data_IF_683187544019
#
_entry.id   IF_683187544019
#
_cell.length_a   1.000
_cell.length_b   1.000
_cell.length_c   1.000
_cell.angle_alpha   90.00
_cell.angle_beta   90.00
_cell.angle_gamma   90.00
#
_symmetry.space_group_name_H-M   'P 1'
#
loop_
_entity.id
_entity.type
_entity.pdbx_description
1 polymer ?
#
# COMPACT_ATOMS: atom_id res chain seq x y z
N UNK A 1 5.64 -7.49 7.70
CA UNK A 1 5.89 -6.71 6.22
C UNK A 1 4.24 -6.06 5.66
N UNK A 2 4.74 -5.19 4.92
CA UNK A 2 3.20 -4.11 4.36
C UNK A 2 3.97 -4.41 2.73
N UNK A 3 2.88 -4.46 2.35
CA UNK A 3 2.77 -5.12 0.47
C UNK A 3 2.16 -3.79 -0.12
N UNK A 4 2.98 -3.36 -0.68
CA UNK A 4 2.20 -1.84 -1.16
C UNK A 4 2.08 -2.63 -2.73
N UNK A 5 0.77 -1.92 -3.22
CA UNK A 5 0.53 -1.93 -4.62
C UNK A 5 1.13 -0.62 -5.25
N UNK A 6 1.12 -0.69 -7.00
CA UNK A 6 1.20 1.09 -7.75
C UNK A 6 0.85 2.02 -6.49
N UNK A 7 -0.59 2.02 -7.33
CA UNK A 7 -0.97 3.61 -5.95
C UNK A 7 -0.50 3.85 -5.35
N UNK A 8 -0.61 3.09 -4.07
CA UNK A 8 0.04 3.25 -2.56
C UNK A 8 1.22 3.77 -3.03
N UNK A 9 2.44 3.42 -3.49
CA UNK A 9 3.71 4.22 -3.96
C UNK A 9 3.41 5.29 -4.50
N UNK A 10 2.89 5.54 -5.20
CA UNK A 10 2.75 6.52 -6.07
C UNK A 10 2.10 7.48 -5.02
N UNK A 11 0.87 7.37 -4.36
CA UNK A 11 0.56 8.16 -3.20
C UNK A 11 1.76 8.68 -2.17
N UNK A 12 2.06 7.98 -1.83
CA UNK A 12 3.54 8.42 -0.88
C UNK A 12 4.74 9.24 -1.70
N UNK A 13 4.93 8.84 -2.53
CA UNK A 13 6.16 9.63 -3.30
C UNK A 13 5.79 10.68 -4.30
N UNK A 14 4.94 10.69 -4.68
CA UNK A 14 4.29 11.13 -5.86
C UNK A 14 3.22 12.27 -5.14
N UNK A 15 2.07 11.84 -4.73
CA UNK A 15 0.93 12.73 -4.29
C UNK A 15 1.33 13.40 -3.08
N UNK A 16 1.07 12.45 -2.61
CA UNK A 16 1.75 13.37 -1.30
C UNK A 16 3.05 13.37 -0.12
N UNK A 17 4.26 13.08 -1.30
CA UNK A 17 5.38 13.25 -1.01
C UNK A 17 6.00 13.25 0.21
N UNK A 18 5.92 12.19 1.29
CA UNK A 18 5.41 12.22 2.32
C UNK A 18 6.77 10.42 2.90
N UNK A 19 7.73 10.28 2.06
CA UNK A 19 8.08 9.28 2.39
C UNK A 19 8.66 8.58 3.73
N UNK A 20 8.27 9.33 5.33
CA UNK A 20 8.06 8.90 6.15
C UNK A 20 7.05 8.00 7.01
N UNK A 21 5.98 7.93 5.96
CA UNK A 21 5.18 7.17 6.09
C UNK A 21 5.64 5.52 6.53
N UNK A 22 6.44 5.07 5.29
CA UNK A 22 7.90 4.49 4.96
C UNK A 22 8.48 3.83 6.71
N UNK A 23 9.43 5.08 6.87
CA UNK A 23 9.70 4.85 8.26
C UNK A 23 9.13 4.54 9.27
N UNK A 24 7.99 5.00 9.35
CA UNK A 24 6.71 4.76 10.85
C UNK A 24 6.88 2.93 10.85
N UNK A 25 6.69 2.34 9.76
CA UNK A 25 6.28 1.10 9.09
C UNK A 25 7.77 0.31 10.01
N UNK A 26 8.45 0.92 9.42
CA UNK A 26 10.45 0.27 9.59
C UNK A 26 10.48 0.06 10.79
N UNK A 27 10.33 1.46 11.95
CA UNK A 27 10.31 1.42 13.47
C UNK A 27 9.20 0.84 14.15
N UNK A 28 8.22 0.37 13.43
CA UNK A 28 7.32 -0.77 13.87
C UNK A 28 7.44 -2.41 13.94
N UNK A 29 8.59 -2.53 13.26
CA UNK A 29 9.18 -3.84 12.89
C UNK A 29 8.64 -4.31 11.40
N UNK A 30 7.89 -3.69 10.87
CA UNK A 30 8.04 -3.84 9.78
C UNK A 30 8.91 -3.75 7.96
N UNK A 31 9.53 -5.31 8.02
CA UNK A 31 9.61 -5.12 6.45
C UNK A 31 8.94 -4.30 5.31
N UNK A 32 9.24 -3.50 4.66
CA UNK A 32 8.55 -3.08 3.28
C UNK A 32 8.47 -3.88 2.28
N UNK A 33 7.16 -3.95 0.90
CA UNK A 33 7.66 -5.04 0.12
C UNK A 33 6.93 -4.61 -1.20
N UNK A 34 7.09 -4.67 -2.55
CA UNK A 34 6.48 -4.81 -3.44
C UNK A 34 6.52 -6.22 -4.01
N UNK A 35 5.43 -6.38 -5.18
CA UNK A 35 5.82 -7.38 -6.01
C UNK A 35 6.63 -7.08 -7.62
N UNK A 36 7.29 -7.85 -8.33
CA UNK A 36 7.99 -7.25 -9.55
C UNK A 36 6.62 -6.99 -10.71
N UNK A 37 5.47 -7.47 -10.35
CA UNK A 37 4.11 -6.45 -11.27
C UNK A 37 4.30 -5.10 -10.76
N UNK A 38 4.07 -4.93 -9.40
CA UNK A 38 4.01 -3.31 -9.07
C UNK A 38 5.50 -2.21 -9.37
N UNK A 39 6.46 -2.99 -9.28
CA UNK A 39 7.88 -3.00 -9.89
C UNK A 39 7.98 -2.05 -10.89
N UNK A 40 7.63 -2.84 -12.21
CA UNK A 40 7.21 -2.82 -13.51
C UNK A 40 6.30 -1.74 -13.69
N UNK A 41 4.63 -1.63 -13.14
CA UNK A 41 3.89 -0.62 -13.06
C UNK A 41 4.66 0.99 -12.37
N UNK A 42 5.60 0.77 -11.66
CA UNK A 42 6.27 1.74 -11.21
C UNK A 42 7.57 2.25 -12.20
N UNK A 43 7.83 1.35 -13.08
CA UNK A 43 8.51 1.86 -14.15
C UNK A 43 8.21 2.81 -14.76
N UNK A 44 6.78 2.78 -15.00
CA UNK A 44 6.33 3.46 -16.08
C UNK A 44 6.25 4.72 -15.52
N UNK A 45 6.52 5.00 -14.61
CA UNK A 45 6.36 6.01 -13.63
C UNK A 45 8.08 6.37 -13.43
N UNK A 46 8.77 7.43 -14.26
CA UNK A 46 10.22 7.79 -13.81
C UNK A 46 10.34 8.21 -12.74
N UNK A 47 9.41 9.56 -12.21
CA UNK A 47 9.64 10.72 -11.11
C UNK A 47 9.46 9.31 -9.83
N UNK A 48 8.52 9.14 -9.88
CA UNK A 48 8.24 7.81 -8.82
C UNK A 48 9.75 6.84 -8.27
N UNK A 49 9.27 6.11 -9.45
CA UNK A 49 10.97 5.30 -9.54
C UNK A 49 12.23 5.56 -8.98
N UNK A 50 12.44 6.96 -9.32
CA UNK A 50 13.72 7.77 -8.88
C UNK A 50 13.67 8.14 -7.52
N UNK A 51 12.41 8.04 -6.98
CA UNK A 51 11.94 8.22 -5.64
C UNK A 51 11.94 7.03 -4.69
N UNK A 52 11.56 6.14 -4.96
CA UNK A 52 11.58 4.86 -4.78
C UNK A 52 12.85 3.86 -4.70
N UNK A 53 13.78 4.01 -5.66
CA UNK A 53 15.21 4.10 -5.88
C UNK A 53 16.32 5.07 -4.72
N UNK A 54 15.84 5.82 -4.87
CA UNK A 54 16.23 7.17 -3.88
C UNK A 54 15.88 6.73 -2.15
N UNK A 55 14.82 6.50 -1.91
CA UNK A 55 14.45 5.80 -0.90
C UNK A 55 15.34 4.69 -0.26
N UNK A 56 15.40 3.39 -1.33
CA UNK A 56 15.79 2.32 -0.67
C UNK A 56 15.10 1.47 -0.17
N UNK A 57 15.55 0.27 0.38
CA UNK A 57 15.10 -0.36 1.54
C UNK A 57 13.09 -1.20 0.89
N UNK A 58 13.11 -0.74 0.26
CA UNK A 58 11.83 -2.09 -0.47
C UNK A 58 12.34 -3.09 -0.98
N UNK A 59 11.84 -4.05 -0.20
CA UNK A 59 12.08 -5.53 -0.76
C UNK A 59 11.03 -5.90 -2.20
N UNK A 60 11.46 -6.87 -2.72
CA UNK A 60 10.84 -6.88 -4.07
C UNK A 60 10.63 -8.84 -3.94
N UNK A 61 8.95 -9.30 -3.48
CA UNK A 61 9.06 -10.26 -3.28
C UNK A 61 8.27 -11.47 -4.23
N UNK A 62 7.77 -12.53 -4.46
CA UNK A 62 7.15 -13.00 -5.32
C UNK A 62 5.71 -13.00 -5.38
N UNK A 63 5.37 -12.58 -6.77
CA UNK A 63 3.78 -12.55 -6.83
C UNK A 63 2.85 -13.37 -6.42
N UNK A 64 2.77 -14.64 -5.67
CA UNK A 64 2.55 -15.88 -4.98
C UNK A 64 2.33 -16.75 -6.54
N UNK A 65 1.34 -17.33 -6.49
CA UNK A 65 1.02 -18.79 -7.26
C UNK A 65 0.61 -18.46 -8.47
N UNK A 66 0.48 -18.81 -9.58
CA UNK A 66 -0.28 -19.02 -10.78
C UNK A 66 -1.63 -19.10 -10.87
N UNK A 67 -1.45 -20.22 -10.35
CA UNK A 67 -3.64 -20.44 -10.39
C UNK A 67 -4.45 -19.39 -9.32
N UNK A 68 -3.76 -19.04 -8.17
CA UNK A 68 -4.43 -18.08 -7.57
C UNK A 68 -4.36 -16.40 -8.64
N UNK A 69 -3.71 -16.20 -9.27
CA UNK A 69 -3.18 -15.13 -10.01
C UNK A 69 -4.92 -15.46 -11.57
N UNK A 70 -4.82 -16.52 -12.28
CA UNK A 70 -5.79 -16.86 -13.15
C UNK A 70 -6.90 -16.82 -12.79
N UNK A 71 -7.29 -17.35 -11.10
CA UNK A 71 -8.63 -17.43 -10.67
C UNK A 71 -8.51 -16.34 -10.33
N UNK A 72 -8.42 -15.18 -9.86
CA UNK A 72 -8.32 -13.65 -9.60
C UNK A 72 -9.12 -13.40 -10.87
N UNK A 73 -8.21 -12.92 -11.78
CA UNK A 73 -8.16 -12.74 -12.79
C UNK A 73 -9.23 -12.62 -13.63
N UNK A 74 -9.64 -14.44 -13.64
CA UNK A 74 -11.19 -14.61 -14.11
C UNK A 74 -12.19 -14.48 -13.40
N UNK A 75 -12.20 -14.29 -12.46
CA UNK A 75 -13.50 -13.70 -11.31
C UNK A 75 -13.44 -12.15 -11.24
N UNK A 76 -12.65 -11.85 -11.75
CA UNK A 76 -12.40 -10.40 -11.05
C UNK A 76 -12.07 -9.66 -12.40
N UNK A 77 -12.35 -9.58 -13.65
CA UNK A 77 -12.04 -8.72 -14.51
C UNK A 77 -11.24 -7.43 -14.60
N UNK A 78 -11.76 -6.61 -13.91
CA UNK A 78 -11.22 -4.99 -13.41
C UNK A 78 -10.49 -5.02 -12.29
N UNK A 79 -9.95 -6.03 -11.71
CA UNK A 79 -8.28 -6.02 -10.94
C UNK A 79 -7.31 -5.63 -12.27
N UNK A 80 -6.34 -4.89 -11.96
CA UNK A 80 -5.09 -4.72 -12.49
C UNK A 80 -4.22 -5.48 -11.58
N UNK A 81 -2.94 -5.44 -12.76
CA UNK A 81 -1.53 -6.65 -12.61
C UNK A 81 -1.20 -6.28 -11.47
N UNK A 82 -0.98 -5.33 -10.80
CA UNK A 82 -0.48 -4.78 -9.58
C UNK A 82 -1.16 -5.26 -8.17
N UNK A 83 -2.79 -4.88 -8.54
CA UNK A 83 -3.56 -5.16 -7.55
C UNK A 83 -3.33 -6.75 -7.40
N UNK A 84 -3.77 -7.66 -8.65
CA UNK A 84 -3.80 -9.19 -8.92
C UNK A 84 -1.95 -9.68 -7.67
N UNK A 85 -1.73 -8.94 -7.94
CA UNK A 85 -0.33 -9.42 -7.57
C UNK A 85 0.04 -9.62 -6.22
N UNK A 86 -0.34 -8.24 -5.87
CA UNK A 86 -0.10 -8.16 -4.29
C UNK A 86 -1.29 -8.87 -3.33
N UNK A 87 -2.27 -9.04 -4.18
CA UNK A 87 -3.69 -10.25 -3.11
C UNK A 87 -3.14 -11.26 -3.79
N UNK A 88 -2.07 -12.00 -4.46
CA UNK A 88 -2.14 -12.95 -4.56
C UNK A 88 -0.69 -13.36 -3.79
N UNK A 89 0.24 -12.52 -3.49
CA UNK A 89 1.21 -12.74 -2.28
C UNK A 89 0.48 -12.42 -1.38
N UNK A 90 -0.13 -11.88 -1.09
CA UNK A 90 -0.93 -11.81 0.61
C UNK A 90 -1.22 -13.16 0.93
N UNK A 91 -2.31 -13.83 0.00
CA UNK A 91 -2.49 -14.97 0.21
C UNK A 91 -1.64 -16.28 0.40
N UNK A 92 -0.91 -16.22 -0.76
CA UNK A 92 0.56 -17.01 -0.33
C UNK A 92 1.34 -16.69 1.01
N UNK A 93 1.67 -15.54 1.32
CA UNK A 93 2.24 -15.54 3.00
C UNK A 93 1.17 -15.64 3.89
N UNK A 94 0.17 -15.18 4.03
CA UNK A 94 -1.08 -15.85 5.29
C UNK A 94 -1.21 -17.25 5.37
N UNK A 95 -0.63 -17.89 4.63
CA UNK A 95 -0.58 -19.51 4.84
C UNK A 95 0.53 -19.61 5.43
N UNK A 96 1.71 -19.05 5.75
CA UNK A 96 2.34 -19.07 6.87
C UNK A 96 2.48 -18.04 8.45
N UNK A 97 0.95 -17.90 8.58
CA UNK A 97 0.72 -17.30 9.82
C UNK A 97 1.78 -16.30 10.33
N UNK A 98 2.33 -15.93 9.29
CA UNK A 98 3.19 -14.20 9.25
C UNK A 98 2.48 -12.75 9.17
N UNK A 99 2.65 -12.05 10.44
CA UNK A 99 2.44 -11.07 10.36
C UNK A 99 2.24 -10.01 9.01
N UNK A 100 1.23 -9.85 8.21
CA UNK A 100 1.52 -8.43 6.62
C UNK A 100 0.19 -7.97 6.75
N UNK A 101 0.28 -7.35 5.90
CA UNK A 101 -0.76 -6.28 5.11
C UNK A 101 -0.45 -5.85 3.71
N UNK A 102 -1.54 -5.97 3.32
CA UNK A 102 -1.39 -5.36 1.58
C UNK A 102 -1.77 -3.80 1.81
N UNK A 103 -1.45 -2.85 1.27
CA UNK A 103 -1.53 -1.83 1.45
C UNK A 103 -2.01 -1.53 -0.16
N UNK A 104 -3.55 -1.12 -0.43
CA UNK A 104 -4.31 -1.08 -1.37
C UNK A 104 -5.20 -0.38 -1.56
N UNK A 105 -5.55 1.08 -2.39
CA UNK A 105 -6.33 2.10 -2.11
C UNK A 105 -7.59 1.71 -2.86
N UNK A 106 -7.97 1.08 -3.85
CA UNK A 106 -8.38 0.64 -4.77
C UNK A 106 -9.54 -0.23 -4.19
N UNK A 107 -10.86 -0.23 -4.97
CA UNK A 107 -11.79 -1.11 -5.07
C UNK A 107 -10.90 -2.78 -4.56
N UNK A 108 -9.87 -3.09 -4.97
CA UNK A 108 -9.32 -4.54 -4.43
C UNK A 108 -9.27 -4.74 -2.96
N UNK A 109 -9.27 -3.95 -2.37
CA UNK A 109 -9.10 -4.19 -0.77
C UNK A 109 -10.93 -4.63 0.26
N UNK A 110 -11.60 -4.56 -1.02
CA UNK A 110 -13.30 -5.03 -1.08
C UNK A 110 -12.46 -6.74 -0.78
N UNK A 111 -11.74 -7.20 -1.34
CA UNK A 111 -11.96 -8.75 -1.15
C UNK A 111 -10.76 -9.33 -0.40
N UNK A 112 -10.73 -8.49 0.78
CA UNK A 112 -10.22 -8.73 2.28
C UNK A 112 -10.79 -9.79 2.63
N UNK A 113 -11.90 -10.39 2.97
CA UNK A 113 -12.82 -11.15 3.55
C UNK A 113 -13.01 -12.27 2.95
N UNK A 114 -13.32 -12.56 1.27
CA UNK A 114 -13.16 -13.30 0.35
C UNK A 114 -11.80 -14.16 0.57
N UNK A 115 -11.00 -13.64 0.84
CA UNK A 115 -9.60 -14.05 0.07
C UNK A 115 -8.88 -14.61 2.07
N UNK A 116 -9.63 -13.76 2.92
CA UNK A 116 -8.83 -13.84 4.21
C UNK A 116 -7.41 -13.59 4.48
N UNK A 117 -7.27 -12.37 3.92
CA UNK A 117 -6.14 -11.36 3.99
C UNK A 117 -6.46 -10.51 5.08
N UNK A 118 -5.18 -9.70 5.16
CA UNK A 118 -5.36 -8.43 5.69
C UNK A 118 -4.96 -7.11 4.47
N UNK A 119 -5.97 -6.53 4.87
CA UNK A 119 -5.89 -5.06 3.76
C UNK A 119 -6.33 -3.60 4.40
N UNK A 120 -5.18 -2.91 4.36
CA UNK A 120 -6.03 -1.46 4.52
C UNK A 120 -5.43 -0.41 3.35
N UNK A 121 -5.62 0.58 3.02
CA UNK A 121 -5.43 1.60 1.87
C UNK A 121 -4.06 2.84 2.84
N UNK A 122 -3.26 3.57 2.34
CA UNK A 122 -2.61 4.68 2.49
C UNK A 122 -2.70 5.35 3.57
N UNK A 123 -4.14 5.86 3.84
CA UNK A 123 -4.40 6.50 4.34
C UNK A 123 -5.02 6.00 6.04
N UNK A 124 -5.28 4.31 5.61
CA UNK A 124 -5.73 3.45 6.71
C UNK A 124 -4.46 3.44 7.46
N UNK A 125 -3.73 3.18 6.92
CA UNK A 125 -1.72 2.82 6.99
C UNK A 125 -1.29 4.24 7.96
N UNK A 126 -1.71 5.35 7.65
CA UNK A 126 -1.22 6.63 8.31
C UNK A 126 -1.88 6.69 9.68
N UNK A 127 -3.07 6.54 9.92
CA UNK A 127 -4.30 6.56 10.71
C UNK A 127 -3.61 5.26 11.82
N UNK A 128 -3.58 3.84 11.22
CA UNK A 128 -2.67 3.29 12.17
C UNK A 128 -1.08 3.23 13.17
N UNK A 129 -0.61 3.93 12.20
CA UNK A 129 1.02 4.62 12.45
C UNK A 129 0.53 6.04 13.69
N UNK A 130 -0.62 7.24 13.53
CA UNK A 130 -0.72 7.60 14.20
C UNK A 130 -0.85 6.89 15.75
N UNK A 131 -2.02 6.23 15.54
CA UNK A 131 -2.39 5.57 16.95
C UNK A 131 -1.46 5.00 17.91
N UNK A 132 0.25 4.36 17.12
CA UNK A 132 1.29 4.33 17.76
C UNK A 132 2.17 5.42 17.73
N UNK A 133 1.75 6.29 18.04
CA UNK A 133 2.24 7.61 18.03
C UNK A 133 3.57 7.69 17.36
N UNK A 134 3.53 7.51 16.05
CA UNK A 134 4.87 7.12 14.74
C UNK A 134 4.62 8.61 14.23
N UNK A 135 3.40 8.94 14.17
CA UNK A 135 3.27 10.55 13.60
C UNK A 135 2.86 11.77 14.81
N UNK A 136 3.28 12.69 14.87
CA UNK A 136 2.75 13.58 15.40
C UNK A 136 1.27 14.16 14.25
N UNK A 137 0.59 14.97 15.45
CA UNK A 137 -0.46 15.87 15.03
C UNK A 137 0.00 16.89 14.28
N UNK A 138 1.28 17.70 13.73
CA UNK A 138 1.56 18.03 12.75
C UNK A 138 1.76 17.52 11.44
N UNK A 139 2.18 16.36 12.24
CA UNK A 139 2.49 15.70 10.70
C UNK A 139 1.25 15.23 9.95
N UNK A 140 0.08 14.70 10.63
CA UNK A 140 -1.02 13.92 10.65
C UNK A 140 -1.58 15.42 9.33
N UNK A 141 -1.53 16.39 10.01
CA UNK A 141 -2.47 18.29 9.93
C UNK A 141 -1.52 18.27 8.41
N UNK A 142 -0.60 17.95 7.96
CA UNK A 142 0.63 18.15 7.10
C UNK A 142 -0.12 16.98 6.10
N UNK A 143 -0.21 15.90 6.31
CA UNK A 143 -0.59 15.03 5.25
C UNK A 143 -2.21 15.17 5.29
N UNK A 144 -2.90 15.61 5.93
CA UNK A 144 -4.20 15.86 5.81
C UNK A 144 -3.92 16.97 4.23
N UNK A 145 -3.72 17.87 4.68
CA UNK A 145 -3.52 19.30 3.61
C UNK A 145 -3.06 18.85 2.34
N UNK A 146 -1.64 18.25 2.24
CA UNK A 146 -1.52 17.02 0.91
C UNK A 146 -2.55 16.38 0.66
N UNK A 147 -3.22 15.53 1.19
CA UNK A 147 -4.35 14.95 0.27
C UNK A 147 -5.42 15.90 -0.11
N UNK A 148 -5.83 16.97 0.26
CA UNK A 148 -6.89 17.63 -0.16
C UNK A 148 -6.31 18.38 -1.24
N UNK A 149 -4.60 18.69 -1.47
CA UNK A 149 -4.67 19.00 -2.66
C UNK A 149 -4.37 17.33 -3.65
N UNK A 150 -4.15 16.65 -3.41
CA UNK A 150 -3.70 15.59 -4.27
C UNK A 150 -4.76 15.36 -5.31
N UNK A 151 -4.62 14.46 -6.19
CA UNK A 151 -5.45 13.91 -6.65
C UNK A 151 -6.02 12.43 -6.41
N UNK A 152 -6.30 12.22 -5.67
CA UNK A 152 -6.70 10.82 -4.87
C UNK A 152 -7.91 11.22 -4.25
N UNK A 153 -8.23 10.48 -4.40
CA UNK A 153 -10.19 10.50 -4.07
C UNK A 153 -10.39 9.43 -2.75
N UNK A 154 -10.43 10.15 -1.82
CA UNK A 154 -10.68 9.86 0.10
C UNK A 154 -11.51 10.04 0.42
N UNK A 155 -12.35 9.20 0.75
CA UNK A 155 -13.72 9.64 1.91
C UNK A 155 -13.12 10.69 2.54
N UNK A 156 -14.21 11.71 2.76
CA UNK A 156 -13.71 13.12 3.88
C UNK A 156 -13.71 12.55 5.19
N UNK A 157 -14.86 10.97 5.29
CA UNK A 157 -14.82 10.83 7.01
C UNK A 157 -13.67 10.62 7.50
N UNK A 158 -12.69 9.53 6.21
CA UNK A 158 -11.53 8.62 6.22
C UNK A 158 -10.53 10.05 7.12
N UNK A 159 -10.18 10.57 5.82
CA UNK A 159 -9.16 11.77 5.85
C UNK A 159 -9.58 12.20 6.99
N UNK A 160 -10.44 13.13 7.49
CA UNK A 160 -10.72 13.87 8.90
C UNK A 160 -10.45 13.03 9.81
N UNK A 161 -10.05 11.27 9.88
CA UNK A 161 -9.45 10.51 10.68
C UNK A 161 -7.86 11.45 11.75
N UNK A 162 -6.88 11.94 10.51
CA UNK A 162 -5.92 12.03 10.85
C UNK A 162 -6.21 13.64 11.74
N UNK A 163 -6.68 14.47 11.93
CA UNK A 163 -7.33 15.53 12.62
C UNK A 163 -7.70 15.40 14.07
N UNK A 164 -8.25 14.44 14.27
CA UNK A 164 -8.40 13.62 15.25
C UNK A 164 -7.26 13.21 16.38
#
# INVERSE_FOLDING_TARGET
MKIFDTSSIVCIFREVQYPKILDACKDLGYRLSITPQVYEGIMENPETLQHLEAYGDVEIIQDGDAECYERLAKRYPWLHKGELSVLCAGVAIGRDKKRYYCVIDERARNLRDKLQIRVTGTVGLILWERERLALTGGECHDLYNRFLQSSFHIKKEVLQGLLK
#
